data_IF_741088799994
#
_entry.id   IF_741088799994
#
_cell.length_a   1.000
_cell.length_b   1.000
_cell.length_c   1.000
_cell.angle_alpha   90.00
_cell.angle_beta   90.00
_cell.angle_gamma   90.00
#
_symmetry.space_group_name_H-M   'P 1'
#
loop_
_entity.id
_entity.type
_entity.pdbx_description
1 polymer ?
#
# COMPACT_ATOMS: atom_id res chain seq x y z
N UNK A 1 4.90 -14.84 32.63
CA UNK A 1 4.70 -14.56 31.03
C UNK A 1 4.85 -13.36 29.43
N UNK A 2 5.28 -14.34 29.10
CA UNK A 2 5.87 -13.11 27.82
C UNK A 2 4.15 -13.18 26.62
N UNK A 3 3.81 -11.76 26.11
CA UNK A 3 3.10 -11.22 25.47
C UNK A 3 2.94 -12.83 24.29
N UNK A 4 2.02 -12.67 23.59
CA UNK A 4 1.60 -13.78 22.43
C UNK A 4 2.71 -12.71 21.20
N UNK A 5 3.54 -13.64 20.07
CA UNK A 5 3.86 -12.47 19.11
C UNK A 5 2.83 -12.07 18.56
N UNK A 6 3.05 -10.51 18.01
CA UNK A 6 1.92 -9.55 17.15
C UNK A 6 1.93 -10.16 15.83
N UNK A 7 0.84 -10.38 15.08
CA UNK A 7 0.96 -10.97 14.15
C UNK A 7 1.59 -10.21 12.54
N UNK A 8 2.39 -10.28 11.85
CA UNK A 8 3.33 -9.26 11.15
C UNK A 8 2.75 -9.66 9.77
N UNK A 9 2.48 -8.81 9.09
CA UNK A 9 2.51 -9.03 7.48
C UNK A 9 3.65 -8.99 6.62
N UNK A 10 4.37 -10.20 6.57
CA UNK A 10 5.68 -9.76 4.87
C UNK A 10 4.83 -9.54 4.44
N UNK A 11 5.21 -8.29 3.51
CA UNK A 11 5.07 -8.01 2.06
C UNK A 11 6.33 -7.52 1.55
N UNK A 12 6.89 -8.17 0.54
CA UNK A 12 7.87 -7.55 -0.07
C UNK A 12 7.77 -6.11 -0.13
N UNK A 13 7.00 -5.26 0.43
CA UNK A 13 7.39 -4.29 0.62
C UNK A 13 9.00 -3.88 0.81
N UNK A 14 9.73 -4.47 1.54
CA UNK A 14 11.03 -4.61 1.60
C UNK A 14 12.18 -4.79 0.62
N UNK A 15 11.60 -5.19 -0.20
CA UNK A 15 12.84 -5.91 -1.48
C UNK A 15 12.31 -5.89 -2.69
N UNK A 16 10.99 -5.01 -3.71
CA UNK A 16 10.58 -4.47 -4.84
C UNK A 16 9.87 -3.70 -4.49
N UNK A 17 10.41 -2.40 -4.51
CA UNK A 17 9.50 -1.30 -4.64
C UNK A 17 9.53 -0.97 -5.66
N UNK A 18 9.29 -0.90 -6.44
CA UNK A 18 8.76 -0.07 -7.98
C UNK A 18 7.94 0.67 -7.49
N UNK A 19 8.39 2.30 -6.84
CA UNK A 19 7.63 3.03 -6.95
C UNK A 19 7.77 3.78 -8.13
N UNK A 20 6.37 3.71 -8.82
CA UNK A 20 5.95 4.52 -10.29
C UNK A 20 5.33 5.37 -10.27
N UNK A 21 5.42 6.14 -9.70
CA UNK A 21 5.29 8.15 -9.83
C UNK A 21 5.42 8.56 -11.23
N UNK A 22 4.57 8.61 -11.75
CA UNK A 22 4.19 8.99 -12.64
C UNK A 22 2.65 8.71 -14.00
N UNK A 23 1.70 8.63 -13.26
CA UNK A 23 0.48 8.29 -14.15
C UNK A 23 0.36 9.43 -14.99
N UNK A 24 0.57 9.47 -16.08
CA UNK A 24 -0.08 10.61 -17.26
C UNK A 24 -1.14 11.04 -16.98
N UNK A 25 -1.48 12.04 -16.67
CA UNK A 25 -3.17 12.75 -17.00
C UNK A 25 -4.36 11.95 -18.01
N UNK A 26 -4.45 10.58 -18.08
CA UNK A 26 -5.26 10.27 -19.08
C UNK A 26 -5.53 9.43 -18.85
N UNK A 27 -6.31 8.92 -17.76
CA UNK A 27 -7.30 7.73 -17.36
C UNK A 27 -8.12 8.38 -16.43
N UNK A 28 -8.77 9.11 -16.72
CA UNK A 28 -10.47 9.01 -16.17
C UNK A 28 -10.96 7.90 -15.92
N UNK A 29 -11.34 7.67 -14.60
CA UNK A 29 -12.32 6.91 -14.92
C UNK A 29 -13.67 7.80 -15.43
N UNK A 30 -14.32 6.77 -16.21
CA UNK A 30 -15.37 7.85 -16.94
C UNK A 30 -16.53 8.22 -15.83
N UNK A 31 -16.20 9.00 -14.40
CA UNK A 31 -17.20 9.54 -13.85
C UNK A 31 -18.13 10.45 -14.92
N UNK A 32 -19.53 9.88 -15.28
CA UNK A 32 -20.59 10.89 -15.79
C UNK A 32 -20.90 11.93 -14.81
N UNK A 33 -21.36 13.41 -15.59
CA UNK A 33 -21.14 14.44 -14.78
C UNK A 33 -22.37 14.26 -14.05
N UNK A 34 -22.28 14.26 -12.29
CA UNK A 34 -23.72 14.73 -11.34
C UNK A 34 -24.77 15.69 -11.91
N UNK A 35 -25.61 15.48 -12.30
CA UNK A 35 -26.61 16.57 -12.82
C UNK A 35 -27.14 17.43 -11.39
N UNK A 36 -27.21 18.50 -11.78
CA UNK A 36 -27.61 19.55 -10.94
C UNK A 36 -29.08 19.39 -10.14
N UNK A 37 -29.14 19.92 -8.94
CA UNK A 37 -30.47 19.38 -8.00
C UNK A 37 -31.23 20.79 -8.45
N UNK A 38 -32.45 20.55 -9.12
CA UNK A 38 -33.15 21.19 -8.95
C UNK A 38 -34.51 20.54 -8.66
N UNK A 39 -35.29 21.34 -7.86
CA UNK A 39 -36.42 20.68 -7.08
C UNK A 39 -37.19 20.10 -7.46
N UNK A 40 -37.57 18.88 -8.13
CA UNK A 40 -39.22 18.49 -7.76
C UNK A 40 -39.09 16.99 -7.96
N UNK A 41 -40.28 16.68 -7.20
CA UNK A 41 -40.68 15.54 -6.62
C UNK A 41 -41.04 14.09 -7.59
N UNK A 42 -40.06 12.98 -7.25
CA UNK A 42 -39.68 11.66 -8.00
C UNK A 42 -40.77 10.72 -7.89
N UNK A 43 -41.41 10.41 -8.29
CA UNK A 43 -42.53 9.36 -8.61
C UNK A 43 -41.70 8.37 -8.36
N UNK A 44 -42.14 6.75 -7.58
CA UNK A 44 -41.68 5.71 -7.55
C UNK A 44 -41.48 4.96 -8.36
N UNK A 45 -40.35 4.49 -8.76
CA UNK A 45 -39.62 3.78 -9.95
C UNK A 45 -39.89 2.18 -9.27
N UNK A 46 -40.66 0.88 -10.00
CA UNK A 46 -40.99 -0.35 -10.33
C UNK A 46 -39.51 -1.56 -9.93
N UNK A 47 -39.32 -1.98 -9.37
CA UNK A 47 -38.32 -2.87 -9.45
C UNK A 47 -38.88 -4.32 -10.36
N UNK A 48 -38.46 -4.80 -11.57
CA UNK A 48 -38.57 -5.71 -12.39
C UNK A 48 -36.90 -6.72 -12.06
N UNK A 49 -37.71 -7.42 -11.02
CA UNK A 49 -36.68 -8.90 -10.84
C UNK A 49 -36.90 -9.42 -11.90
N UNK A 50 -35.43 -9.56 -12.21
CA UNK A 50 -35.19 -10.90 -13.52
C UNK A 50 -34.61 -11.82 -12.33
N UNK A 51 -35.73 -12.85 -12.75
CA UNK A 51 -34.94 -14.93 -11.86
C UNK A 51 -33.97 -15.09 -12.22
N UNK A 52 -32.91 -15.30 -11.82
CA UNK A 52 -31.87 -15.75 -12.60
C UNK A 52 -31.74 -17.27 -11.45
N UNK A 53 -32.37 -18.36 -12.21
CA UNK A 53 -32.12 -19.71 -11.36
C UNK A 53 -30.47 -20.10 -11.43
N UNK A 54 -30.27 -19.86 -10.04
CA UNK A 54 -29.32 -21.13 -9.38
C UNK A 54 -27.95 -22.00 -10.33
N UNK A 55 -27.05 -20.73 -10.32
CA UNK A 55 -25.73 -21.65 -9.93
C UNK A 55 -25.51 -21.26 -8.57
N UNK A 56 -25.27 -22.87 -8.08
CA UNK A 56 -24.69 -23.43 -6.92
C UNK A 56 -22.88 -22.17 -6.34
N UNK A 57 -23.22 -21.50 -5.88
CA UNK A 57 -22.00 -20.77 -5.06
C UNK A 57 -21.39 -21.46 -4.54
N UNK A 58 -19.83 -22.57 -5.18
CA UNK A 58 -19.07 -22.90 -4.91
C UNK A 58 -18.63 -21.60 -3.04
N UNK A 59 -18.90 -22.75 -2.30
CA UNK A 59 -18.16 -21.99 -0.57
C UNK A 59 -16.97 -21.85 -0.90
N UNK A 60 -16.44 -20.07 -0.65
CA UNK A 60 -15.46 -20.00 -0.37
C UNK A 60 -14.65 -20.33 0.87
N UNK A 61 -13.77 -21.68 1.03
CA UNK A 61 -12.94 -22.47 1.75
C UNK A 61 -12.33 -21.43 2.38
N UNK A 62 -12.26 -19.87 3.15
CA UNK A 62 -11.60 -19.50 3.88
C UNK A 62 -10.93 -20.13 5.15
N UNK A 63 -9.90 -21.10 4.95
CA UNK A 63 -9.41 -22.13 6.19
C UNK A 63 -9.05 -20.93 6.85
N UNK A 64 -9.60 -20.50 8.02
CA UNK A 64 -9.03 -19.74 8.66
C UNK A 64 -8.43 -20.35 10.28
N UNK A 65 -6.99 -19.86 10.49
CA UNK A 65 -6.07 -19.70 11.64
C UNK A 65 -4.34 -19.36 11.39
N UNK A 66 -4.00 -18.64 10.61
CA UNK A 66 -2.52 -18.17 10.62
C UNK A 66 -1.84 -17.51 11.17
N UNK A 67 -2.34 -17.01 12.11
CA UNK A 67 -1.39 -16.87 13.21
C UNK A 67 -1.89 -16.92 15.06
N UNK A 68 -1.77 -16.65 15.60
CA UNK A 68 -2.20 -17.17 17.36
C UNK A 68 -2.71 -15.73 17.21
N UNK A 69 -3.90 -14.99 17.40
CA UNK A 69 -4.43 -14.09 17.86
C UNK A 69 -5.09 -13.02 16.44
N UNK A 70 -4.68 -13.93 15.06
CA UNK A 70 -5.25 -13.45 14.20
C UNK A 70 -5.60 -14.09 13.43
N UNK A 71 -6.85 -14.07 12.58
CA UNK A 71 -7.96 -14.75 11.39
C UNK A 71 -8.18 -14.10 10.69
N UNK A 72 -7.71 -14.01 9.38
CA UNK A 72 -8.27 -14.09 8.04
C UNK A 72 -9.81 -13.55 7.62
N UNK A 73 -10.55 -12.74 7.56
CA UNK A 73 -11.58 -12.71 7.22
C UNK A 73 -12.94 -12.78 8.59
N UNK A 74 -12.31 -12.88 9.84
CA UNK A 74 -12.90 -12.43 10.83
C UNK A 74 -12.59 -11.06 11.50
N UNK A 75 -11.04 -10.97 12.02
CA UNK A 75 -9.89 -10.21 12.84
C UNK A 75 -9.35 -9.09 11.72
N UNK A 76 -9.90 -7.86 11.42
CA UNK A 76 -9.53 -6.87 10.94
C UNK A 76 -8.23 -6.81 11.41
N UNK A 77 -7.26 -6.91 10.25
CA UNK A 77 -5.69 -5.72 10.00
C UNK A 77 -5.53 -4.73 10.80
N UNK A 78 -4.97 -4.49 11.48
CA UNK A 78 -4.18 -3.12 11.28
C UNK A 78 -3.05 -2.77 12.18
N UNK A 79 -2.40 -2.96 10.73
CA UNK A 79 -0.42 -2.50 10.73
C UNK A 79 -0.14 -1.32 10.42
N UNK A 80 0.98 -1.39 10.14
CA UNK A 80 1.78 -0.02 10.31
C UNK A 80 3.08 -0.63 9.30
N UNK A 81 3.41 -0.29 8.31
CA UNK A 81 4.49 -0.25 6.92
C UNK A 81 5.96 0.03 7.82
N UNK A 82 6.55 -0.54 7.50
CA UNK A 82 8.35 -0.78 8.23
C UNK A 82 8.92 0.23 6.38
N UNK A 83 8.40 1.05 6.34
CA UNK A 83 9.60 2.09 4.48
C UNK A 83 10.39 2.27 5.43
N UNK A 84 11.19 2.49 4.08
CA UNK A 84 12.55 3.31 3.86
C UNK A 84 13.57 2.71 5.03
N UNK A 85 13.38 1.30 5.23
CA UNK A 85 13.84 0.60 5.82
C UNK A 85 15.00 -0.74 5.30
N UNK A 86 14.29 -1.36 4.36
CA UNK A 86 15.32 -2.89 3.52
C UNK A 86 15.56 -2.08 2.07
N UNK A 87 14.29 -1.38 1.61
CA UNK A 87 14.03 -0.37 0.82
C UNK A 87 14.48 1.17 1.26
N UNK A 88 15.14 1.65 0.22
CA UNK A 88 15.30 3.43 0.89
C UNK A 88 14.53 4.37 -0.09
N UNK A 89 14.40 4.71 0.65
CA UNK A 89 13.01 5.88 0.37
C UNK A 89 14.12 7.66 0.40
N UNK A 90 14.36 8.41 -0.68
CA UNK A 90 15.25 9.76 0.20
C UNK A 90 14.19 10.13 0.59
N UNK A 91 12.37 10.30 0.37
CA UNK A 91 11.69 11.18 0.70
C UNK A 91 11.52 10.47 2.83
N UNK A 92 11.62 9.23 2.68
CA UNK A 92 11.45 8.94 4.35
C UNK A 92 12.83 9.01 5.16
N UNK A 93 14.47 8.36 4.46
CA UNK A 93 15.40 8.68 4.70
C UNK A 93 16.28 9.97 4.04
N UNK A 94 15.75 11.14 3.92
CA UNK A 94 16.77 11.94 3.31
C UNK A 94 17.86 12.39 3.67
N UNK A 95 18.79 11.83 5.07
CA UNK A 95 19.40 11.96 5.30
C UNK A 95 20.71 10.97 5.00
N UNK A 96 19.67 9.81 4.40
CA UNK A 96 21.49 8.95 3.38
C UNK A 96 21.71 9.45 2.07
N UNK A 97 20.77 10.18 1.72
CA UNK A 97 20.52 11.03 -0.03
C UNK A 97 21.29 12.32 0.23
N UNK A 98 21.15 13.48 1.12
CA UNK A 98 21.35 14.88 0.82
C UNK A 98 22.95 15.44 0.64
N UNK A 99 23.91 13.97 1.22
CA UNK A 99 24.89 14.27 0.70
C UNK A 99 25.67 13.96 -0.07
N UNK A 100 24.73 13.32 -0.93
CA UNK A 100 25.09 12.73 -2.58
C UNK A 100 24.91 13.51 -3.46
N UNK A 101 25.52 12.64 -4.54
CA UNK A 101 25.65 13.64 -5.87
C UNK A 101 23.87 13.38 -5.97
N UNK A 102 23.50 14.51 -7.37
CA UNK A 102 22.04 14.73 -7.55
C UNK A 102 21.84 13.66 -8.35
N UNK A 103 22.57 13.19 -8.90
CA UNK A 103 22.22 11.65 -9.76
C UNK A 103 21.89 10.51 -8.89
N UNK A 104 22.30 10.35 -7.56
CA UNK A 104 21.48 9.41 -6.54
C UNK A 104 20.43 9.58 -6.27
N UNK A 105 19.11 9.48 -6.67
CA UNK A 105 17.55 9.52 -6.77
C UNK A 105 17.17 8.35 -6.22
N UNK A 106 17.38 7.09 -6.16
CA UNK A 106 17.16 5.61 -5.69
C UNK A 106 17.74 5.21 -4.70
N UNK A 107 17.27 3.94 -4.26
CA UNK A 107 18.46 2.84 -3.99
C UNK A 107 19.28 2.24 -4.96
N UNK A 108 19.15 2.03 -6.03
CA UNK A 108 19.88 1.75 -7.22
C UNK A 108 20.80 2.62 -7.32
N UNK A 109 20.68 3.83 -7.81
CA UNK A 109 22.10 4.96 -7.93
C UNK A 109 22.73 4.98 -6.68
N UNK A 110 21.88 4.75 -5.51
CA UNK A 110 22.64 4.79 -4.28
C UNK A 110 23.42 3.66 -4.08
N UNK A 111 23.33 2.75 -4.52
CA UNK A 111 24.45 1.49 -4.78
C UNK A 111 25.74 1.74 -5.89
N UNK A 112 25.34 2.68 -6.91
CA UNK A 112 26.16 2.69 -7.73
C UNK A 112 26.93 3.61 -7.82
N UNK A 113 26.57 4.47 -6.60
CA UNK A 113 27.57 5.40 -5.78
C UNK A 113 28.43 4.65 -5.30
N UNK A 114 27.66 3.57 -4.22
CA UNK A 114 28.68 2.97 -3.08
C UNK A 114 29.96 2.43 -3.82
N UNK A 115 29.78 1.70 -4.83
CA UNK A 115 30.32 1.27 -5.28
C UNK A 115 31.89 1.88 -5.59
N UNK A 116 32.00 2.93 -5.50
CA UNK A 116 32.70 4.13 -6.35
C UNK A 116 33.46 4.69 -4.69
N UNK A 117 32.64 4.11 -3.55
CA UNK A 117 33.65 4.50 -2.06
C UNK A 117 34.38 3.62 -1.11
N UNK A 118 35.13 4.09 -0.32
CA UNK A 118 35.99 3.43 0.32
C UNK A 118 35.76 2.34 1.75
N UNK A 119 33.98 2.74 1.35
CA UNK A 119 33.08 2.16 2.63
C UNK A 119 31.98 2.01 2.18
N UNK A 120 31.54 0.64 1.15
CA UNK A 120 30.59 0.52 0.34
C UNK A 120 29.24 0.28 1.51
N UNK A 121 29.39 -1.01 2.16
CA UNK A 121 28.56 -1.53 3.29
C UNK A 121 28.25 -0.84 4.56
N UNK A 122 29.26 -0.04 5.34
CA UNK A 122 28.83 0.57 6.84
C UNK A 122 27.90 1.22 6.66
N UNK A 123 27.66 2.16 5.85
CA UNK A 123 26.72 3.21 5.97
C UNK A 123 25.10 2.44 5.73
N UNK A 124 25.10 1.26 4.88
CA UNK A 124 23.71 1.15 4.68
C UNK A 124 23.46 -0.24 5.69
N UNK A 125 24.42 -0.74 6.24
CA UNK A 125 24.80 -1.35 7.79
C UNK A 125 24.01 -0.90 9.15
N UNK A 126 24.74 0.42 9.18
CA UNK A 126 24.10 1.49 9.91
C UNK A 126 23.08 2.02 10.02
N UNK A 127 22.40 2.09 9.00
CA UNK A 127 21.00 1.97 8.24
C UNK A 127 20.20 0.97 9.22
N UNK A 128 20.30 0.09 8.40
CA UNK A 128 19.60 -1.66 8.87
C UNK A 128 19.55 -2.06 10.25
N UNK A 129 20.89 -0.91 10.69
CA UNK A 129 21.10 -1.65 12.43
C UNK A 129 19.92 -0.53 13.48
N UNK A 130 19.91 0.47 12.97
CA UNK A 130 19.77 1.67 13.77
C UNK A 130 17.88 2.18 13.07
N UNK A 131 17.85 2.16 11.84
CA UNK A 131 16.20 2.42 11.73
C UNK A 131 15.24 1.49 12.01
N UNK A 132 14.98 0.18 11.82
CA UNK A 132 14.18 -0.55 12.36
C UNK A 132 14.98 -2.03 13.29
N UNK A 133 14.84 -2.92 13.66
CA UNK A 133 15.81 -3.94 14.60
C UNK A 133 15.37 -5.17 14.27
N UNK A 134 15.78 -5.60 13.06
CA UNK A 134 16.22 -7.33 12.60
C UNK A 134 16.34 -7.23 11.30
N UNK A 135 17.81 -7.37 10.70
CA UNK A 135 17.73 -7.45 8.93
C UNK A 135 16.91 -8.53 8.04
N UNK A 136 17.05 -8.49 6.88
CA UNK A 136 17.94 -8.73 5.78
C UNK A 136 17.26 -8.30 4.31
N UNK A 137 17.78 -8.00 3.74
CA UNK A 137 18.10 -7.82 1.77
C UNK A 137 17.23 -6.19 0.92
N UNK A 138 18.05 -6.85 0.12
CA UNK A 138 18.68 -5.56 -1.54
C UNK A 138 17.50 -5.60 -2.60
N UNK A 139 17.22 -4.55 -2.52
CA UNK A 139 17.05 -3.95 -4.10
C UNK A 139 15.94 -2.87 -4.77
N UNK A 140 16.21 -2.02 -4.54
CA UNK A 140 14.44 -1.24 -5.58
C UNK A 140 15.51 -0.40 -6.83
N UNK A 141 14.75 -0.37 -8.67
CA UNK A 141 14.99 0.69 -9.33
C UNK A 141 14.04 1.04 -9.81
N UNK A 142 14.23 2.60 -9.14
CA UNK A 142 13.49 3.94 -10.13
C UNK A 142 13.41 3.94 -11.88
N UNK A 143 12.43 4.38 -12.89
CA UNK A 143 12.72 4.36 -13.71
C UNK A 143 12.77 3.23 -15.20
N UNK A 144 13.07 2.11 -14.34
CA UNK A 144 12.77 1.21 -15.25
C UNK A 144 11.78 -0.02 -15.29
N UNK A 145 10.89 -0.07 -16.41
CA UNK A 145 9.34 -0.85 -16.95
C UNK A 145 9.92 -2.20 -17.08
N UNK A 146 11.52 -2.45 -17.35
CA UNK A 146 11.35 -3.41 -18.08
C UNK A 146 11.04 -5.36 -17.32
N UNK A 147 10.23 -5.00 -16.07
CA UNK A 147 10.13 -5.66 -15.40
C UNK A 147 8.81 -6.75 -16.17
N UNK A 148 7.90 -6.17 -16.91
CA UNK A 148 6.79 -6.69 -18.17
C UNK A 148 7.49 -6.79 -19.17
N UNK A 149 8.74 -7.02 -19.67
CA UNK A 149 9.64 -7.55 -20.72
C UNK A 149 10.26 -8.24 -20.80
N UNK A 150 10.91 -8.63 -19.70
CA UNK A 150 11.90 -9.42 -19.53
C UNK A 150 11.51 -10.17 -18.52
N UNK A 151 11.46 -11.72 -19.34
CA UNK A 151 11.69 -12.91 -18.59
C UNK A 151 12.57 -13.69 -17.36
N UNK A 152 13.56 -13.20 -17.68
CA UNK A 152 14.74 -13.39 -17.01
C UNK A 152 13.93 -12.35 -14.98
N UNK A 153 13.29 -11.08 -15.45
CA UNK A 153 13.34 -10.57 -14.15
C UNK A 153 12.36 -11.48 -13.53
N UNK A 154 10.99 -12.13 -13.91
CA UNK A 154 10.53 -13.12 -13.50
C UNK A 154 10.55 -14.11 -12.89
N UNK A 155 11.83 -14.59 -13.78
CA UNK A 155 12.15 -15.83 -13.51
C UNK A 155 12.97 -15.21 -12.19
N UNK A 156 13.99 -13.99 -11.72
CA UNK A 156 14.52 -13.87 -10.54
C UNK A 156 13.68 -13.48 -9.47
N UNK A 157 12.40 -13.08 -9.43
CA UNK A 157 11.41 -12.49 -8.70
C UNK A 157 10.94 -14.09 -8.17
N UNK A 158 10.03 -15.07 -8.97
CA UNK A 158 9.42 -16.67 -8.16
C UNK A 158 11.09 -17.10 -7.78
N UNK A 159 12.49 -16.82 -7.94
CA UNK A 159 13.55 -17.35 -7.66
C UNK A 159 13.37 -16.34 -5.87
N UNK A 160 13.49 -15.38 -5.20
CA UNK A 160 13.11 -15.02 -4.54
C UNK A 160 11.99 -15.20 -3.42
N UNK A 161 10.64 -14.99 -4.61
CA UNK A 161 9.82 -15.96 -3.78
C UNK A 161 9.74 -17.00 -3.15
N UNK A 162 10.31 -17.94 -3.94
CA UNK A 162 10.70 -19.78 -3.42
C UNK A 162 11.81 -19.60 -2.21
N UNK A 163 12.51 -18.87 -1.80
CA UNK A 163 13.41 -18.31 -0.99
C UNK A 163 13.11 -17.71 0.32
N UNK A 164 12.00 -17.03 -0.18
CA UNK A 164 11.18 -15.93 1.18
C UNK A 164 10.51 -16.99 1.05
N UNK A 165 9.71 -17.67 0.93
CA UNK A 165 8.44 -18.58 1.33
C UNK A 165 8.76 -19.89 2.41
N UNK A 166 10.17 -20.02 1.98
CA UNK A 166 11.23 -21.45 2.25
C UNK A 166 11.53 -20.85 3.93
N UNK A 167 12.07 -19.52 3.64
CA UNK A 167 12.22 -19.32 5.32
C UNK A 167 11.35 -19.03 5.95
N UNK A 168 10.56 -18.37 5.16
CA UNK A 168 9.16 -17.45 6.53
C UNK A 168 7.91 -18.49 6.94
N UNK A 169 7.70 -19.73 6.21
CA UNK A 169 7.10 -20.43 6.28
C UNK A 169 7.82 -21.33 7.39
N UNK A 170 9.15 -21.45 8.01
CA UNK A 170 9.45 -22.46 9.11
C UNK A 170 8.98 -22.22 9.98
N UNK A 171 8.88 -23.49 10.77
CA UNK A 171 8.13 -23.38 11.87
C UNK A 171 8.84 -22.49 13.46
N UNK A 172 10.16 -21.71 13.06
CA UNK A 172 10.57 -20.71 13.78
C UNK A 172 9.46 -19.81 13.94
N UNK A 173 9.33 -19.32 12.59
CA UNK A 173 8.13 -18.33 12.16
C UNK A 173 6.91 -18.35 13.18
N UNK A 174 6.96 -19.67 13.76
CA UNK A 174 5.13 -20.19 14.01
C UNK A 174 4.10 -18.96 13.93
N UNK A 175 3.61 -19.13 12.74
CA UNK A 175 2.34 -18.14 12.43
C UNK A 175 2.59 -16.69 12.97
N UNK A 176 3.76 -16.05 12.85
CA UNK A 176 3.89 -14.82 12.78
C UNK A 176 4.25 -14.22 11.23
N UNK A 177 4.39 -14.62 10.26
CA UNK A 177 3.95 -14.36 9.14
C UNK A 177 2.74 -14.76 8.34
N UNK A 178 1.43 -14.42 8.01
CA UNK A 178 0.48 -14.70 7.91
C UNK A 178 -0.09 -14.64 6.39
N UNK A 179 1.01 -13.52 5.31
CA UNK A 179 0.76 -13.35 4.36
C UNK A 179 2.02 -13.48 3.68
N UNK A 180 2.21 -13.64 2.10
CA UNK A 180 3.69 -13.27 1.47
C UNK A 180 2.58 -12.49 0.28
N UNK A 181 2.92 -11.45 0.20
CA UNK A 181 2.54 -10.60 -0.94
C UNK A 181 3.80 -10.17 -2.22
N UNK A 182 3.11 -10.85 -3.69
CA UNK A 182 3.71 -11.60 -4.25
C UNK A 182 5.15 -10.00 -5.33
N UNK A 183 4.18 -8.89 -5.52
CA UNK A 183 5.23 -8.04 -5.82
C UNK A 183 4.22 -6.51 -5.85
N UNK A 184 4.83 -5.87 -5.27
CA UNK A 184 4.36 -4.28 -5.04
C UNK A 184 4.09 -3.33 -6.29
N UNK A 185 2.68 -2.63 -6.01
CA UNK A 185 2.59 -1.78 -7.10
C UNK A 185 2.82 -1.87 -8.76
N UNK A 186 2.61 -3.09 -8.97
CA UNK A 186 2.60 -3.30 -10.82
C UNK A 186 2.36 -2.64 -11.52
N UNK A 187 2.86 -1.57 -12.02
CA UNK A 187 2.19 -0.44 -12.82
C UNK A 187 1.91 -1.33 -14.31
N UNK A 188 0.79 -1.90 -14.44
CA UNK A 188 0.29 -2.33 -15.90
C UNK A 188 -0.10 -0.87 -17.11
N UNK A 189 0.36 -0.47 -17.99
CA UNK A 189 -0.36 0.45 -18.99
C UNK A 189 -1.22 -0.16 -19.98
N UNK A 190 -1.56 -1.56 -20.30
CA UNK A 190 -2.42 -1.92 -20.91
C UNK A 190 -2.71 -3.43 -21.19
N UNK A 191 -3.23 -4.04 -21.44
CA UNK A 191 -4.14 -4.96 -21.71
C UNK A 191 -3.06 -6.26 -21.74
N UNK A 192 -1.94 -6.05 -22.57
CA UNK A 192 -1.02 -7.23 -22.49
C UNK A 192 -0.13 -7.18 -21.40
N UNK A 193 0.40 -5.96 -21.02
CA UNK A 193 0.93 -6.15 -19.91
C UNK A 193 0.23 -6.17 -18.53
N UNK A 194 -1.18 -6.62 -18.41
CA UNK A 194 -1.98 -7.02 -17.45
C UNK A 194 -2.11 -8.20 -17.72
N UNK A 195 -1.89 -9.08 -18.82
CA UNK A 195 -1.69 -10.75 -18.88
C UNK A 195 -0.48 -10.73 -18.70
N UNK A 196 0.18 -10.21 -18.64
CA UNK A 196 1.35 -10.31 -18.34
C UNK A 196 1.50 -10.68 -16.43
N UNK A 197 0.90 -9.61 -16.00
CA UNK A 197 0.93 -9.72 -14.35
C UNK A 197 0.05 -10.79 -14.32
N UNK A 198 -1.26 -11.18 -14.95
CA UNK A 198 -2.20 -12.25 -14.69
C UNK A 198 -1.59 -13.21 -14.53
N UNK A 199 -0.40 -13.65 -15.28
CA UNK A 199 0.31 -14.88 -15.80
C UNK A 199 1.82 -15.04 -14.70
N UNK A 200 2.05 -13.93 -13.89
CA UNK A 200 2.66 -14.19 -12.90
C UNK A 200 2.41 -14.18 -11.70
N UNK A 201 1.17 -13.51 -11.40
CA UNK A 201 0.53 -13.88 -10.23
C UNK A 201 0.11 -15.38 -10.21
N UNK A 202 -0.48 -15.86 -11.43
CA UNK A 202 -0.79 -17.62 -11.26
C UNK A 202 0.58 -18.47 -11.21
N UNK A 203 1.89 -18.03 -11.64
CA UNK A 203 2.97 -18.86 -11.20
C UNK A 203 3.31 -18.52 -10.11
N UNK A 204 3.29 -17.27 -9.32
CA UNK A 204 3.78 -17.23 -8.45
C UNK A 204 3.46 -17.64 -7.41
N UNK A 205 2.11 -17.86 -7.57
CA UNK A 205 0.45 -18.69 -6.29
C UNK A 205 1.91 -20.11 -6.11
N UNK A 206 1.75 -20.69 -7.60
CA UNK A 206 2.00 -22.18 -7.19
C UNK A 206 3.48 -21.71 -6.68
N UNK A 207 4.37 -21.49 -6.93
CA UNK A 207 5.61 -20.78 -6.51
C UNK A 207 5.79 -21.23 -4.83
N UNK A 208 4.84 -19.82 -4.60
CA UNK A 208 4.71 -19.48 -3.12
C UNK A 208 4.27 -21.13 -2.36
N UNK A 209 2.66 -21.76 -2.54
CA UNK A 209 2.65 -22.82 -2.27
C UNK A 209 3.17 -24.14 -2.59
N UNK A 210 3.93 -24.32 -3.62
CA UNK A 210 4.71 -25.38 -3.64
C UNK A 210 6.17 -25.28 -2.54
N UNK A 211 6.99 -23.97 -2.11
CA UNK A 211 7.72 -23.72 -1.11
C UNK A 211 7.46 -23.69 0.37
N UNK A 212 6.19 -23.45 0.31
CA UNK A 212 5.79 -23.82 1.69
C UNK A 212 5.58 -25.23 2.18
N UNK A 213 4.90 -25.86 1.44
CA UNK A 213 4.75 -27.62 1.17
C UNK A 213 6.48 -28.19 1.14
N UNK A 214 7.13 -27.54 0.34
CA UNK A 214 8.87 -28.30 0.65
C UNK A 214 9.49 -28.16 2.16
N UNK A 215 9.25 -26.77 2.39
CA UNK A 215 9.43 -26.67 3.69
C UNK A 215 8.98 -26.74 4.97
N UNK A 216 8.05 -28.00 5.07
CA UNK A 216 7.33 -28.87 6.07
C UNK A 216 6.19 -27.91 6.10
N UNK A 217 5.64 -27.10 5.93
CA UNK A 217 4.07 -26.55 6.23
C UNK A 217 2.78 -27.28 5.31
N UNK A 218 1.90 -27.09 5.39
CA UNK A 218 0.62 -27.67 4.80
C UNK A 218 0.74 -27.30 3.63
N UNK A 219 1.50 -26.37 3.00
CA UNK A 219 1.21 -25.69 1.58
C UNK A 219 -0.51 -24.32 1.78
N UNK A 220 -0.14 -23.85 2.88
CA UNK A 220 -1.35 -23.16 2.73
C UNK A 220 -1.27 -22.40 3.84
N UNK A 221 0.27 -22.41 4.51
CA UNK A 221 0.41 -22.07 5.91
C UNK A 221 0.07 -20.02 6.13
N UNK A 222 0.90 -19.81 4.63
CA UNK A 222 0.59 -18.04 4.66
C UNK A 222 -0.80 -17.81 2.96
N UNK A 223 -1.42 -16.94 3.51
CA UNK A 223 -1.91 -15.88 2.93
C UNK A 223 -1.05 -15.94 1.25
N UNK A 224 -1.35 -15.86 0.28
CA UNK A 224 -0.97 -14.83 -1.30
C UNK A 224 -1.19 -13.96 -1.30
N UNK A 225 -0.55 -12.84 -1.35
CA UNK A 225 -1.58 -11.42 -1.58
C UNK A 225 -1.11 -11.36 -2.57
N UNK A 226 -1.84 -10.35 -3.19
CA UNK A 226 -1.57 -9.85 -4.83
C UNK A 226 -2.15 -8.29 -4.62
N UNK A 227 -1.25 -7.52 -5.28
CA UNK A 227 -1.59 -5.96 -5.35
C UNK A 227 -2.38 -6.19 -6.68
N UNK A 228 -3.16 -4.98 -6.80
CA UNK A 228 -4.42 -4.67 -7.39
C UNK A 228 -3.61 -3.59 -8.82
N UNK A 229 -2.83 -3.57 -8.94
CA UNK A 229 -1.26 -3.11 -10.09
C UNK A 229 -2.12 -1.94 -10.73
N UNK A 230 -3.19 -1.02 -9.81
CA UNK A 230 -3.70 0.50 -10.51
C UNK A 230 -4.47 0.14 -11.46
N UNK A 231 -4.93 -1.01 -11.45
CA UNK A 231 -6.54 -1.57 -12.58
C UNK A 231 -7.64 -1.29 -11.65
N UNK A 232 -8.00 -0.99 -10.69
CA UNK A 232 -8.93 -1.05 -10.05
C UNK A 232 -9.48 -2.49 -9.39
N UNK A 233 -9.88 -2.40 -8.18
CA UNK A 233 -10.32 -3.84 -7.62
C UNK A 233 -11.36 -4.70 -8.30
N UNK A 234 -12.04 -4.05 -9.18
CA UNK A 234 -13.07 -4.63 -10.28
C UNK A 234 -12.30 -5.76 -11.22
N UNK A 235 -11.04 -5.74 -11.76
CA UNK A 235 -10.49 -6.44 -12.27
C UNK A 235 -10.34 -7.81 -12.44
N UNK A 236 -10.38 -7.50 -10.85
CA UNK A 236 -9.58 -9.20 -10.25
C UNK A 236 -11.00 -9.78 -9.72
N UNK A 237 -12.24 -9.48 -10.06
CA UNK A 237 -13.20 -10.12 -8.88
C UNK A 237 -13.53 -11.46 -9.71
N UNK A 238 -12.84 -11.91 -10.98
CA UNK A 238 -13.11 -13.11 -10.89
C UNK A 238 -11.81 -13.98 -11.51
N UNK A 239 -10.63 -13.40 -11.37
CA UNK A 239 -9.60 -13.72 -11.04
C UNK A 239 -8.72 -14.63 -9.61
N UNK A 240 -8.31 -15.87 -9.57
CA UNK A 240 -8.01 -16.65 -8.83
C UNK A 240 -8.81 -16.91 -8.11
N UNK A 241 -10.09 -17.45 -8.33
CA UNK A 241 -11.01 -17.42 -6.94
C UNK A 241 -10.92 -19.68 -7.11
N UNK A 242 -11.33 -20.27 -5.90
CA UNK A 242 -12.03 -20.83 -4.97
C UNK A 242 -12.73 -21.75 -6.10
N UNK A 243 -12.81 -23.31 -6.49
CA UNK A 243 -11.89 -24.34 -5.54
C UNK A 243 -10.01 -24.00 -5.83
N UNK A 244 -9.75 -23.65 -7.13
CA UNK A 244 -8.36 -23.71 -7.72
C UNK A 244 -7.55 -23.15 -6.66
N UNK A 245 -7.68 -21.78 -6.44
CA UNK A 245 -6.97 -20.48 -5.47
C UNK A 245 -7.87 -20.83 -4.33
N UNK A 246 -6.56 -20.66 -2.89
CA UNK A 246 -7.14 -20.60 -2.36
C UNK A 246 -6.29 -19.55 -0.89
N UNK A 247 -6.94 -19.08 -0.36
CA UNK A 247 -5.91 -18.29 0.36
C UNK A 247 -5.40 -17.31 -0.19
N UNK A 248 -6.02 -16.52 -1.25
CA UNK A 248 -5.63 -15.56 -1.59
C UNK A 248 -5.85 -13.80 -0.65
N UNK A 249 -5.06 -13.04 -1.10
CA UNK A 249 -5.69 -11.89 -0.52
C UNK A 249 -5.15 -10.75 -1.50
N UNK A 250 -6.01 -9.60 -1.61
CA UNK A 250 -5.99 -8.46 -2.64
C UNK A 250 -5.45 -7.23 -2.12
N UNK A 251 -4.40 -6.97 -2.38
CA UNK A 251 -4.20 -6.02 -1.92
C UNK A 251 -4.11 -4.21 -2.23
N UNK A 252 -4.92 -3.34 -1.62
CA UNK A 252 -5.11 -2.04 -2.29
C UNK A 252 -4.63 -0.76 -2.12
N UNK A 253 -3.72 0.17 -2.45
CA UNK A 253 -3.48 1.44 -1.67
C UNK A 253 -4.35 2.41 -2.08
N UNK A 254 -4.39 3.38 -0.97
CA UNK A 254 -5.51 4.34 -0.94
C UNK A 254 -4.67 5.75 -1.08
N UNK A 255 -4.64 6.53 -2.02
CA UNK A 255 -3.92 7.79 -1.79
C UNK A 255 -4.86 8.67 -2.54
N UNK A 256 -4.84 10.43 -2.15
CA UNK A 256 -5.01 11.06 -3.06
C UNK A 256 -4.36 12.10 -3.37
N UNK A 257 -3.17 12.50 -2.93
CA UNK A 257 -1.95 13.51 -3.17
C UNK A 257 -1.98 13.29 -4.58
N UNK A 258 -1.79 12.25 -4.78
CA UNK A 258 -0.96 11.86 -6.25
C UNK A 258 -2.03 12.00 -7.86
N UNK A 259 -3.37 12.24 -7.65
CA UNK A 259 -4.18 12.78 -8.56
C UNK A 259 -4.95 14.23 -8.12
N UNK A 260 -4.86 15.22 -9.33
CA UNK A 260 -4.70 16.47 -9.35
C UNK A 260 -6.13 16.94 -9.43
N UNK A 261 -7.36 16.28 -9.32
CA UNK A 261 -8.63 16.66 -8.70
C UNK A 261 -9.17 16.00 -7.19
N UNK A 262 -8.36 14.77 -7.01
CA UNK A 262 -8.53 14.67 -5.24
C UNK A 262 -7.73 15.17 -4.52
N UNK A 263 -6.43 16.01 -4.78
CA UNK A 263 -5.73 16.70 -4.12
C UNK A 263 -6.01 18.23 -3.89
N UNK A 264 -7.26 17.91 -4.87
CA UNK A 264 -8.09 19.63 -4.78
C UNK A 264 -8.92 19.58 -4.16
N UNK A 265 -9.20 18.59 -3.54
CA UNK A 265 -10.64 18.71 -2.63
C UNK A 265 -10.61 19.16 -1.01
N UNK A 266 -11.30 19.89 -0.36
CA UNK A 266 -11.03 20.15 0.94
C UNK A 266 -11.41 18.85 1.93
N UNK A 267 -11.29 19.59 2.87
CA UNK A 267 -10.84 18.70 4.47
C UNK A 267 -12.17 17.44 4.14
N UNK A 268 -13.86 18.83 3.85
CA UNK A 268 -14.89 17.80 4.38
C UNK A 268 -15.46 16.59 2.76
N UNK A 269 -14.63 17.62 1.74
CA UNK A 269 -15.14 16.61 0.39
C UNK A 269 -13.98 15.44 0.58
N UNK A 270 -12.64 15.54 1.13
CA UNK A 270 -11.84 14.53 0.99
C UNK A 270 -12.44 13.33 2.17
N UNK A 271 -13.22 13.62 3.30
CA UNK A 271 -13.25 12.67 4.29
C UNK A 271 -14.56 12.05 3.27
N UNK A 272 -15.73 12.42 2.89
CA UNK A 272 -17.06 12.08 2.19
C UNK A 272 -16.51 10.92 0.91
N UNK A 273 -15.26 11.60 0.19
CA UNK A 273 -15.14 10.53 -0.75
C UNK A 273 -13.94 9.06 -0.28
N UNK A 274 -13.31 9.27 1.00
CA UNK A 274 -13.22 7.80 1.68
C UNK A 274 -14.03 7.47 2.19
N UNK A 275 -15.20 7.60 2.59
CA UNK A 275 -16.32 7.39 2.89
C UNK A 275 -16.87 6.41 2.27
N UNK A 276 -16.94 7.27 0.91
CA UNK A 276 -17.51 6.37 -0.39
C UNK A 276 -17.23 5.17 -0.98
N UNK A 277 -15.64 4.78 -0.35
CA UNK A 277 -14.65 3.63 -0.78
C UNK A 277 -15.35 2.29 -0.24
N UNK A 278 -16.02 2.63 0.72
CA UNK A 278 -16.53 1.68 2.10
C UNK A 278 -17.21 0.32 0.71
N UNK A 279 -18.29 0.27 -0.20
CA UNK A 279 -18.80 -0.49 -0.93
C UNK A 279 -17.94 -1.06 -2.25
N UNK A 280 -16.95 -0.40 -2.07
CA UNK A 280 -16.54 -1.06 -2.86
C UNK A 280 -15.41 -2.07 -2.84
N UNK A 281 -14.60 -1.32 -1.38
CA UNK A 281 -14.09 -2.85 -0.81
C UNK A 281 -14.58 -3.80 -0.21
N UNK A 282 -15.97 -3.63 0.38
CA UNK A 282 -16.34 -4.88 0.88
C UNK A 282 -16.86 -5.99 -0.28
N UNK A 283 -17.41 -5.48 -1.61
CA UNK A 283 -17.36 -6.17 -2.71
C UNK A 283 -16.47 -6.89 -3.12
N UNK A 284 -14.97 -6.64 -3.40
CA UNK A 284 -13.20 -7.01 -3.33
C UNK A 284 -13.53 -7.84 -2.12
N UNK A 285 -13.85 -8.00 -1.03
CA UNK A 285 -13.34 -8.45 0.04
C UNK A 285 -14.35 -9.73 0.18
N UNK A 286 -15.48 -10.12 -0.78
CA UNK A 286 -16.58 -10.97 -1.02
C UNK A 286 -15.36 -12.17 -1.58
N UNK A 287 -14.81 -11.73 -2.42
CA UNK A 287 -13.70 -12.12 -3.42
C UNK A 287 -12.84 -12.97 -2.87
N UNK A 288 -11.98 -12.09 -2.55
CA UNK A 288 -10.86 -12.30 -1.87
C UNK A 288 -10.21 -12.05 -0.11
N UNK A 289 -9.52 -12.23 0.16
CA UNK A 289 -9.27 -11.13 1.51
C UNK A 289 -8.84 -9.28 0.97
N UNK A 290 -9.83 -8.49 1.26
CA UNK A 290 -9.30 -7.08 0.70
C UNK A 290 -8.49 -6.26 1.44
N UNK A 291 -7.11 -6.06 1.35
CA UNK A 291 -6.83 -5.45 2.66
C UNK A 291 -6.59 -3.95 2.05
N UNK A 292 -6.41 -2.91 2.55
CA UNK A 292 -5.23 -1.88 2.30
C UNK A 292 -4.63 -1.55 2.75
N UNK A 293 -3.58 -2.02 2.07
CA UNK A 293 -1.77 -2.30 2.33
C UNK A 293 -1.12 -1.04 2.76
N UNK A 294 -1.85 0.38 1.71
CA UNK A 294 -0.98 1.23 1.97
C UNK A 294 -2.24 2.61 2.12
N UNK A 295 -1.95 3.88 2.91
CA UNK A 295 -2.78 4.99 2.84
C UNK A 295 -1.89 5.57 4.49
N UNK A 296 -2.19 6.76 4.19
CA UNK A 296 -2.22 7.88 5.00
C UNK A 296 -2.71 8.90 5.49
N UNK A 297 -3.17 9.40 6.70
CA UNK A 297 -3.87 10.74 7.17
C UNK A 297 -4.00 11.72 6.09
N UNK A 298 -2.87 12.16 5.53
CA UNK A 298 -2.32 12.84 4.95
C UNK A 298 -3.01 13.11 3.92
N UNK A 299 -3.46 14.36 3.09
CA UNK A 299 -3.99 14.65 1.56
C UNK A 299 -3.09 15.69 1.00
N UNK A 300 -1.78 15.83 1.12
CA UNK A 300 -0.70 16.55 0.61
C UNK A 300 0.19 15.42 0.07
N UNK A 301 0.42 16.12 -0.98
CA UNK A 301 2.13 15.67 -1.65
C UNK A 301 2.86 16.38 -0.84
N UNK A 302 3.24 16.80 0.16
CA UNK A 302 3.94 17.99 0.46
C UNK A 302 5.58 17.84 0.99
N UNK A 303 5.25 16.44 1.64
CA UNK A 303 6.37 15.83 2.37
C UNK A 303 7.57 15.64 1.60
N UNK A 304 8.91 16.32 1.96
CA UNK A 304 9.94 16.45 1.48
C UNK A 304 10.48 15.39 0.36
N UNK A 305 10.85 15.71 -0.68
CA UNK A 305 11.07 14.37 -1.71
C UNK A 305 9.93 13.16 -1.82
N UNK A 306 8.87 13.61 -1.67
CA UNK A 306 7.71 12.20 -1.81
C UNK A 306 7.44 12.28 -3.23
N UNK A 307 7.47 13.50 -3.65
CA UNK A 307 7.79 13.39 -5.39
C UNK A 307 8.65 12.68 -6.05
N UNK A 308 10.05 12.07 -5.54
CA UNK A 308 11.25 12.27 -5.68
C UNK A 308 12.24 13.50 -5.31
N UNK A 309 13.39 12.74 -5.47
CA UNK A 309 14.80 13.42 -5.09
C UNK A 309 14.82 14.69 -5.85
N UNK A 310 14.83 15.83 -5.54
CA UNK A 310 14.84 17.04 -6.08
C UNK A 310 13.59 17.64 -6.70
N UNK A 311 12.00 16.99 -6.39
CA UNK A 311 11.34 17.65 -6.96
C UNK A 311 10.26 18.09 -5.45
N UNK A 312 9.41 18.93 -6.01
CA UNK A 312 8.41 19.59 -5.43
C UNK A 312 7.53 19.12 -5.32
N UNK A 313 5.99 19.90 -4.93
CA UNK A 313 4.97 18.90 -4.35
C UNK A 313 3.97 19.81 -5.92
N UNK A 314 2.61 19.08 -5.65
CA UNK A 314 1.66 19.49 -6.81
C UNK A 314 1.26 20.19 -5.96
N UNK A 315 0.40 20.48 -4.50
CA UNK A 315 -0.02 20.65 -3.52
C UNK A 315 0.05 22.59 -3.59
N UNK A 316 1.54 22.68 -3.82
CA UNK A 316 2.09 24.13 -3.71
C UNK A 316 2.53 24.73 -5.10
N UNK A 317 2.00 24.12 -6.05
CA UNK A 317 2.96 23.76 -7.56
C UNK A 317 4.32 24.07 -7.80
N UNK A 318 5.14 23.76 -6.58
CA UNK A 318 6.31 23.72 -6.98
C UNK A 318 7.20 22.36 -7.51
N UNK A 319 5.95 21.55 -7.91
CA UNK A 319 6.41 20.28 -9.13
C UNK A 319 5.89 21.11 -10.02
N UNK A 320 6.99 20.62 -11.01
CA UNK A 320 6.83 20.64 -13.08
C UNK A 320 6.27 19.48 -13.27
N UNK A 321 5.11 20.03 -13.26
CA UNK A 321 3.67 19.29 -13.92
C UNK A 321 3.03 19.34 -15.12
N UNK A 322 2.74 19.14 -16.01
CA UNK A 322 1.44 19.29 -17.50
C UNK A 322 0.46 20.11 -17.12
N UNK A 323 -0.10 20.38 -15.30
CA UNK A 323 -0.89 20.67 -14.71
C UNK A 323 -0.77 21.32 -13.51
N UNK A 324 -1.31 22.34 -13.49
CA UNK A 324 -1.20 22.80 -11.90
C UNK A 324 -2.45 22.85 -11.33
N UNK A 325 -2.10 23.20 -10.00
CA UNK A 325 -3.67 23.38 -9.40
C UNK A 325 -3.81 25.16 -9.15
N UNK A 326 -5.20 24.85 -9.83
CA UNK A 326 -6.09 26.38 -9.62
C UNK A 326 -5.82 27.31 -8.47
N UNK A 327 -6.45 26.23 -7.01
CA UNK A 327 -5.74 27.24 -5.31
C UNK A 327 -4.65 26.38 -4.73
N UNK A 328 -3.33 26.51 -5.08
CA UNK A 328 -2.61 25.56 -4.24
C UNK A 328 -2.52 26.55 -2.89
N UNK A 329 -2.23 25.36 -2.05
CA UNK A 329 -2.00 25.75 -0.85
C UNK A 329 -0.79 25.78 -0.28
N UNK A 330 -0.47 25.50 1.37
CA UNK A 330 0.93 26.28 1.63
C UNK A 330 1.29 24.98 2.52
N UNK A 331 2.44 24.27 2.30
CA UNK A 331 3.10 22.80 2.43
C UNK A 331 3.77 23.31 3.80
N UNK A 332 4.10 24.62 3.70
CA UNK A 332 5.08 25.28 4.96
C UNK A 332 4.48 24.51 6.52
N UNK A 333 3.54 24.62 6.37
CA UNK A 333 2.19 24.12 7.59
C UNK A 333 1.85 22.73 7.52
N UNK A 334 2.30 21.73 7.10
CA UNK A 334 1.37 20.13 6.56
C UNK A 334 2.34 18.92 6.30
N UNK A 335 3.82 19.39 6.68
CA UNK A 335 4.63 18.55 6.54
C UNK A 335 5.98 19.08 7.30
N UNK A 336 7.24 18.39 7.60
CA UNK A 336 8.43 18.93 8.14
C UNK A 336 8.44 17.57 9.51
N UNK A 337 9.62 18.38 10.06
CA UNK A 337 10.49 17.85 11.55
C UNK A 337 9.41 18.05 12.68
N UNK A 338 8.52 19.14 12.64
CA UNK A 338 8.50 20.02 14.04
C UNK A 338 6.74 19.97 13.53
N UNK A 339 6.18 18.78 14.09
CA UNK A 339 4.60 19.21 14.20
C UNK A 339 3.64 20.04 14.63
N UNK A 340 4.49 21.17 15.66
CA UNK A 340 4.14 22.35 16.28
C UNK A 340 3.61 23.54 15.61
N UNK A 341 4.59 23.13 14.01
CA UNK A 341 4.04 24.28 12.91
C UNK A 341 2.88 24.03 11.97
N UNK A 342 2.23 22.81 12.69
CA UNK A 342 0.85 22.29 11.97
C UNK A 342 -0.46 23.12 12.14
N UNK A 343 -1.08 22.99 11.42
CA UNK A 343 -2.25 24.32 12.04
C UNK A 343 -2.97 23.37 12.61
N UNK A 344 -3.95 23.78 13.54
CA UNK A 344 -4.85 23.33 14.00
C UNK A 344 -6.03 22.50 13.45
N UNK A 345 -6.32 23.27 12.92
CA UNK A 345 -7.36 23.24 11.51
C UNK A 345 -6.85 21.64 10.37
N UNK A 346 -5.34 21.54 10.92
CA UNK A 346 -4.72 20.59 9.70
C UNK A 346 -4.88 19.07 10.96
N UNK A 347 -3.98 19.28 11.86
CA UNK A 347 -4.30 18.08 13.17
C UNK A 347 -5.43 17.68 13.32
N UNK A 348 -6.71 18.33 13.18
CA UNK A 348 -8.19 18.08 13.19
C UNK A 348 -8.03 16.94 12.72
N UNK A 349 -7.79 17.45 11.22
CA UNK A 349 -7.95 16.80 9.61
C UNK A 349 -7.42 15.71 9.75
N UNK A 350 -6.25 15.82 10.04
CA UNK A 350 -5.17 14.34 10.07
C UNK A 350 -5.92 12.98 10.82
N UNK A 351 -6.61 13.95 12.20
CA UNK A 351 -7.49 12.93 12.98
C UNK A 351 -8.43 12.42 12.61
N UNK A 352 -9.21 13.16 12.02
CA UNK A 352 -10.55 12.14 11.59
C UNK A 352 -10.49 11.95 10.02
N UNK A 353 -8.94 12.29 9.30
CA UNK A 353 -9.20 11.02 8.12
C UNK A 353 -8.15 9.87 8.73
N UNK A 354 -7.25 9.72 9.52
CA UNK A 354 -7.11 8.48 9.83
C UNK A 354 -8.33 7.76 10.53
N UNK A 355 -9.08 7.86 11.22
CA UNK A 355 -10.31 7.68 11.57
C UNK A 355 -11.55 7.14 11.11
N UNK A 356 -11.70 7.66 9.76
CA UNK A 356 -12.80 7.58 8.67
C UNK A 356 -12.01 6.56 7.70
N UNK A 357 -10.98 6.53 7.97
CA UNK A 357 -10.10 5.69 6.54
C UNK A 357 -9.85 4.20 7.47
N UNK A 358 -9.50 4.72 8.52
CA UNK A 358 -9.29 3.20 9.20
C UNK A 358 -11.16 2.25 9.57
N UNK A 359 -12.07 3.36 10.01
CA UNK A 359 -13.16 3.02 9.91
C UNK A 359 -14.25 2.07 8.45
N UNK A 360 -13.29 2.65 7.09
CA UNK A 360 -14.08 2.27 5.95
C UNK A 360 -12.79 1.27 5.70
N UNK A 361 -11.78 0.91 6.03
CA UNK A 361 -10.76 -0.24 5.87
C UNK A 361 -11.33 -1.56 6.69
N UNK A 362 -11.84 -1.07 7.64
CA UNK A 362 -12.50 -2.77 8.67
C UNK A 362 -13.66 -2.84 8.11
N UNK A 363 -14.27 -2.76 6.89
CA UNK A 363 -15.65 -2.68 5.99
C UNK A 363 -14.86 -4.27 5.22
N UNK A 364 -13.55 -4.26 4.86
CA UNK A 364 -12.93 -5.32 4.46
C UNK A 364 -12.24 -5.79 5.30
N UNK A 365 -10.72 -6.28 5.05
CA UNK A 365 -10.19 -7.26 6.27
C UNK A 365 -8.95 -6.00 6.76
N UNK A 366 -9.19 -4.88 6.63
CA UNK A 366 -8.43 -3.64 7.31
C UNK A 366 -7.75 -2.99 6.89
N UNK A 367 -6.59 -2.46 7.61
CA UNK A 367 -5.19 -1.63 7.02
C UNK A 367 -4.07 -1.75 7.75
N UNK A 368 -3.28 -1.00 6.59
CA UNK A 368 -1.82 -1.31 6.84
C UNK A 368 -1.38 0.56 7.11
N UNK A 369 -1.08 1.05 7.76
CA UNK A 369 -0.33 2.42 7.44
C UNK A 369 0.52 2.55 6.72
N UNK A 370 1.23 3.75 6.05
CA UNK A 370 2.39 3.93 5.48
C UNK A 370 2.57 5.39 6.06
N UNK A 371 3.66 5.52 6.78
CA UNK A 371 5.03 4.51 7.67
C UNK A 371 4.99 4.47 8.85
N UNK A 372 5.46 3.56 9.99
CA UNK A 372 5.84 3.87 10.97
C UNK A 372 6.82 5.36 11.49
N UNK A 373 7.62 5.48 10.64
CA UNK A 373 8.55 6.47 11.06
C UNK A 373 9.09 7.13 9.80
N UNK A 374 9.28 8.84 10.10
CA UNK A 374 10.23 9.51 8.47
C UNK A 374 10.79 10.68 9.11
N UNK A 375 12.41 10.69 8.88
CA UNK A 375 12.54 11.63 9.07
C UNK A 375 11.83 13.13 9.44
N UNK A 376 10.97 13.23 8.13
CA UNK A 376 11.24 14.97 7.81
C UNK A 376 9.67 14.69 7.22
N UNK A 377 9.02 13.93 7.08
CA UNK A 377 7.56 13.87 6.87
C UNK A 377 6.45 13.58 8.33
N UNK A 378 6.49 14.03 8.96
CA UNK A 378 5.65 14.34 10.28
C UNK A 378 4.52 13.70 9.84
N UNK A 379 3.74 14.21 9.13
CA UNK A 379 2.43 13.84 8.83
C UNK A 379 2.55 12.54 8.36
N UNK A 380 3.55 11.71 7.81
CA UNK A 380 3.30 10.39 7.15
C UNK A 380 3.76 9.59 8.44
N UNK A 381 4.55 9.49 9.46
CA UNK A 381 4.83 9.10 10.77
C UNK A 381 3.58 8.77 11.61
N UNK A 382 3.10 7.19 11.78
CA UNK A 382 2.45 6.83 12.44
C UNK A 382 3.01 6.84 13.66
N UNK A 383 4.14 6.84 14.06
CA UNK A 383 4.90 6.84 15.39
C UNK A 383 4.50 8.57 16.06
N UNK A 384 4.42 9.73 15.08
CA UNK A 384 4.56 10.78 15.04
C UNK A 384 3.01 11.26 15.65
N UNK A 385 2.23 11.07 14.68
CA UNK A 385 0.36 11.17 15.22
C UNK A 385 0.38 10.18 16.38
N UNK A 386 0.59 9.43 16.34
CA UNK A 386 0.15 8.81 18.16
C UNK A 386 0.64 9.51 18.90
N UNK A 387 1.96 10.62 19.05
CA UNK A 387 2.86 11.29 19.95
C UNK A 387 1.81 12.81 20.07
N UNK A 388 1.60 13.30 18.71
CA UNK A 388 0.87 14.33 18.68
C UNK A 388 -0.93 14.43 18.37
N UNK A 389 -1.44 13.38 18.52
CA UNK A 389 -2.70 12.88 18.68
C UNK A 389 -3.31 13.10 17.30
N UNK A 390 -3.45 12.96 16.30
CA UNK A 390 -3.71 12.80 15.26
C UNK A 390 -4.21 11.39 15.09
N UNK A 391 -3.21 10.50 15.61
CA UNK A 391 -3.50 8.60 15.97
C UNK A 391 -3.89 8.21 16.89
N UNK A 392 -5.09 7.84 17.28
CA UNK A 392 -5.12 7.79 19.15
C UNK A 392 -4.89 6.45 19.16
N UNK A 393 -4.95 6.53 20.82
CA UNK A 393 -4.38 5.18 21.61
C UNK A 393 -5.76 4.95 22.78
N UNK A 394 -6.19 3.68 21.93
CA UNK A 394 -5.76 2.55 21.25
C UNK A 394 -6.30 3.16 20.02
N UNK A 395 -5.38 2.73 18.71
CA UNK A 395 -5.54 2.50 17.20
C UNK A 395 -6.52 2.15 16.81
N UNK A 396 -7.54 1.58 17.62
CA UNK A 396 -8.87 1.25 16.71
C UNK A 396 -10.00 2.57 17.29
N UNK A 397 -9.48 3.58 18.44
CA UNK A 397 -10.81 4.07 18.85
C UNK A 397 -11.24 5.24 17.91
N UNK A 398 -12.69 5.32 17.58
CA UNK A 398 -12.79 6.75 17.20
C UNK A 398 -13.37 7.57 18.01
N UNK A 399 -12.52 8.43 18.36
CA UNK A 399 -13.21 9.69 19.19
C UNK A 399 -13.73 11.19 18.63
N UNK A 400 -14.01 11.13 17.34
CA UNK A 400 -14.48 11.87 16.54
C UNK A 400 -16.13 11.32 15.98
N UNK A 401 -16.42 10.56 16.24
CA UNK A 401 -17.53 9.17 15.65
C UNK A 401 -17.08 8.49 14.86
#
# INVERSE_FOLDING_TARGET
MRAPPTPLFLSLFALFSISALGAPSSIAATSRPLPTASSSSLPPIDVLEASHEGAKKGEVIKSAKLAPGFTWGTDPMRGVNIGGWLVLEPWITPSLFENKPDWVVDEWTYGEYMKTQNNTMDEIRSHWNNWFKYAELEEGIRDSRQWFSNTTNLDRTYSALSVLTSEFTQSFYNSTVVAIELINEPFSYNAAELDVLKGFYQGAYGTVRGADQKAGGGGKDVAVAIDEGFQGLTTWESFMQAPDYQNVAMDTHVYMMFDLNLIAMGYTESLDWYCGQASFLSRSNNVHWTIVGEFVPANTDCAYWLNGRGRGARYDNTLNTTASLEYPGDCSVKTGTDPSKFSNEYVQYLAKSFEVQSWVYEQASGWVMWTWKTERAADWSMQTGITYGWIPTPIYSKPHG
#
